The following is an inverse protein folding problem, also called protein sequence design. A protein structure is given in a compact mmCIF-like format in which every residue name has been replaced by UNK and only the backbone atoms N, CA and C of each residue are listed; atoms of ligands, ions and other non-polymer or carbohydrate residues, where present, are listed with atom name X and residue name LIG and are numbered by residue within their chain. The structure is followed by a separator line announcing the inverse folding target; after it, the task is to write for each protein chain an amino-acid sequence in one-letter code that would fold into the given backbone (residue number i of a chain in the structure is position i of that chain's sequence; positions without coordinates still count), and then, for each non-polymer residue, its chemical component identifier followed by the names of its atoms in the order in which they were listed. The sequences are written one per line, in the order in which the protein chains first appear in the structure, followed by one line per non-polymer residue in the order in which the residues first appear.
data_IF_792101939011
#
_entry.id   IF_792101939011
#
_cell.length_a   1.000
_cell.length_b   1.000
_cell.length_c   1.000
_cell.angle_alpha   90.00
_cell.angle_beta   90.00
_cell.angle_gamma   90.00
#
_symmetry.space_group_name_H-M   'P 1'
#
loop_
_entity.id
_entity.type
_entity.pdbx_description
1 polymer ?
#
# COMPACT_ATOMS: atom_id res chain seq x y z
N UNK A 1 -1.11 34.28 32.68
CA UNK A 1 -1.24 34.03 30.74
C UNK A 1 -1.05 32.66 30.78
N UNK A 2 -2.48 31.89 30.30
CA UNK A 2 -2.84 31.03 30.58
C UNK A 2 -2.04 30.78 28.27
N UNK A 3 -1.59 30.31 28.16
CA UNK A 3 -1.25 29.45 26.91
C UNK A 3 -2.27 28.60 26.44
N UNK A 4 -3.13 28.53 26.37
CA UNK A 4 -3.87 27.81 25.48
C UNK A 4 -3.63 28.07 24.13
N UNK A 5 -2.73 26.83 23.71
CA UNK A 5 -2.05 26.85 22.03
C UNK A 5 -2.85 25.66 21.30
N UNK A 6 -4.10 25.83 21.02
CA UNK A 6 -4.70 24.99 19.65
C UNK A 6 -4.35 23.99 19.00
N UNK A 7 -3.00 23.10 18.73
CA UNK A 7 -1.83 23.09 18.18
C UNK A 7 -1.75 21.36 18.59
N UNK A 8 -1.72 20.83 19.41
CA UNK A 8 -1.45 19.40 19.41
C UNK A 8 -2.32 18.73 18.96
N UNK A 9 -2.25 18.24 17.56
CA UNK A 9 -3.19 17.20 17.46
C UNK A 9 -2.92 15.77 18.16
N UNK A 10 -3.27 15.46 18.80
CA UNK A 10 -2.61 14.09 19.67
C UNK A 10 -2.31 13.42 18.48
N UNK A 11 -1.09 13.05 18.10
CA UNK A 11 -0.55 12.14 17.44
C UNK A 11 -0.78 10.95 17.61
N UNK A 12 -1.19 9.82 17.29
CA UNK A 12 -1.89 8.64 17.94
C UNK A 12 -0.63 8.14 18.15
N UNK A 13 -0.36 6.99 19.20
CA UNK A 13 0.72 6.23 20.04
C UNK A 13 1.44 6.00 18.66
N UNK A 14 2.58 5.92 18.86
CA UNK A 14 3.35 5.16 17.76
C UNK A 14 3.02 3.37 17.99
N UNK A 15 2.61 2.91 19.05
CA UNK A 15 1.99 1.34 19.00
C UNK A 15 0.44 1.10 18.06
N UNK A 16 -0.13 2.23 17.97
CA UNK A 16 -1.40 2.11 17.72
C UNK A 16 -1.19 2.37 16.05
N UNK A 17 -0.09 2.82 15.73
CA UNK A 17 0.20 2.88 14.26
C UNK A 17 0.60 1.59 14.00
N UNK A 18 1.63 0.98 14.76
CA UNK A 18 1.93 -0.39 14.92
C UNK A 18 1.23 -1.41 14.31
N UNK A 19 0.16 -1.28 15.09
CA UNK A 19 -0.56 -2.43 14.89
C UNK A 19 -1.37 -2.21 13.90
N UNK A 20 -1.69 -1.13 13.56
CA UNK A 20 -2.10 -1.10 11.78
C UNK A 20 -1.73 -1.06 10.95
N UNK A 21 -0.32 -0.84 10.93
CA UNK A 21 0.11 -1.35 9.83
C UNK A 21 0.55 -3.17 9.94
N UNK A 22 0.61 -3.35 11.23
CA UNK A 22 0.79 -4.95 11.17
C UNK A 22 -0.58 -5.47 10.75
N UNK A 23 -1.71 -4.94 11.19
CA UNK A 23 -2.81 -5.83 10.72
C UNK A 23 -2.76 -5.26 9.05
N UNK A 24 -3.02 -4.48 8.10
CA UNK A 24 -2.34 -3.95 7.06
C UNK A 24 -1.74 -5.27 6.20
N UNK A 25 -0.67 -5.31 6.78
CA UNK A 25 0.20 -6.45 6.50
C UNK A 25 -0.67 -8.09 6.58
N UNK A 26 -1.22 -7.99 7.92
CA UNK A 26 -1.50 -9.89 7.77
C UNK A 26 -2.73 -9.47 6.92
N UNK A 27 -3.76 -8.49 6.72
CA UNK A 27 -4.60 -8.65 6.07
C UNK A 27 -4.27 -9.03 4.59
N UNK A 28 -3.61 -8.00 3.80
CA UNK A 28 -2.84 -8.16 2.60
C UNK A 28 -2.20 -9.52 2.14
N UNK A 29 -1.45 -10.12 3.15
CA UNK A 29 -1.22 -11.48 3.20
C UNK A 29 -2.53 -12.48 3.26
N UNK A 30 -3.25 -12.37 3.84
CA UNK A 30 -4.36 -13.05 3.59
C UNK A 30 -5.25 -12.52 2.81
N UNK A 31 -5.32 -11.80 1.85
CA UNK A 31 -6.24 -11.43 0.72
C UNK A 31 -5.10 -12.66 -0.39
N UNK A 32 -3.96 -12.70 -0.66
CA UNK A 32 -3.18 -13.12 -1.22
C UNK A 32 -2.95 -15.40 -1.08
N UNK A 33 -3.40 -15.00 0.06
CA UNK A 33 -4.34 -16.29 0.32
C UNK A 33 -5.43 -17.16 -0.22
N UNK A 34 -6.22 -16.36 0.13
CA UNK A 34 -7.71 -16.33 -0.40
C UNK A 34 -7.93 -15.86 -1.59
N UNK A 35 -7.45 -15.33 -2.62
CA UNK A 35 -7.80 -14.40 -4.06
C UNK A 35 -6.76 -14.49 -4.51
N UNK A 36 -6.42 -15.95 -5.54
CA UNK A 36 -5.51 -16.07 -6.71
C UNK A 36 -5.05 -15.08 -7.63
N UNK A 37 -5.94 -14.72 -8.09
CA UNK A 37 -5.95 -13.57 -9.37
C UNK A 37 -5.26 -12.46 -8.90
N UNK A 38 -6.00 -12.07 -7.44
CA UNK A 38 -5.59 -10.75 -7.01
C UNK A 38 -3.75 -11.22 -6.36
N UNK A 39 -3.76 -12.14 -6.16
CA UNK A 39 -1.79 -12.73 -5.63
C UNK A 39 -1.17 -11.87 -7.09
N UNK A 40 -1.58 -13.05 -8.06
CA UNK A 40 -0.93 -13.23 -9.17
C UNK A 40 -1.00 -11.68 -10.24
N UNK A 41 -2.14 -11.08 -10.04
CA UNK A 41 -1.63 -9.49 -10.32
C UNK A 41 -1.30 -8.38 -9.51
N UNK A 42 -0.84 -8.84 -7.79
CA UNK A 42 -0.13 -8.01 -7.13
C UNK A 42 1.19 -8.12 -7.49
N UNK A 43 1.70 -9.38 -7.64
CA UNK A 43 2.91 -10.00 -8.10
C UNK A 43 3.39 -9.10 -9.35
N UNK A 44 2.47 -9.19 -10.25
CA UNK A 44 2.42 -8.59 -11.67
C UNK A 44 2.91 -6.99 -11.33
N UNK A 45 2.19 -6.57 -10.86
CA UNK A 45 2.36 -5.37 -10.27
C UNK A 45 3.46 -4.69 -9.82
N UNK A 46 3.87 -5.68 -8.61
CA UNK A 46 5.65 -5.35 -8.23
C UNK A 46 6.06 -5.13 -9.27
N UNK A 47 6.58 -6.19 -10.14
CA UNK A 47 7.63 -7.18 -11.32
C UNK A 47 7.64 -5.63 -11.98
N UNK A 48 6.40 -5.15 -12.65
CA UNK A 48 6.22 -4.15 -13.97
C UNK A 48 6.39 -2.47 -13.30
N UNK A 49 6.43 -2.48 -11.59
CA UNK A 49 6.35 -1.17 -10.93
C UNK A 49 8.17 -0.66 -10.94
N UNK A 50 9.16 -2.28 -10.54
CA UNK A 50 10.21 -2.70 -10.71
C UNK A 50 11.18 -2.55 -11.80
N UNK A 51 10.50 -2.92 -13.21
CA UNK A 51 10.52 -2.47 -14.36
C UNK A 51 10.80 -1.27 -14.57
N UNK A 52 9.37 -0.36 -14.12
CA UNK A 52 9.37 0.85 -14.54
C UNK A 52 10.54 2.14 -13.68
N UNK A 53 10.63 1.18 -12.45
CA UNK A 53 11.84 2.44 -11.20
C UNK A 53 13.17 1.52 -12.43
N UNK A 54 13.70 0.58 -12.61
CA UNK A 54 15.07 0.24 -13.38
C UNK A 54 14.98 1.31 -14.57
N UNK A 55 14.23 1.35 -15.70
CA UNK A 55 14.23 1.95 -16.65
C UNK A 55 14.47 3.44 -16.14
N UNK A 56 13.75 3.92 -14.89
CA UNK A 56 13.77 5.64 -15.07
C UNK A 56 15.22 5.53 -14.53
N UNK A 57 15.77 5.00 -13.63
CA UNK A 57 17.05 4.88 -12.92
C UNK A 57 18.22 4.58 -14.27
N UNK A 58 17.62 3.88 -15.34
CA UNK A 58 18.90 3.91 -16.21
C UNK A 58 18.92 4.74 -17.39
N UNK A 59 17.88 6.07 -17.18
CA UNK A 59 17.76 7.18 -17.76
C UNK A 59 18.27 8.22 -17.55
N UNK A 60 18.61 7.94 -16.00
CA UNK A 60 19.09 9.22 -15.11
C UNK A 60 20.72 10.04 -15.42
N UNK A 61 21.20 9.75 -17.14
CA UNK A 61 22.27 10.21 -17.62
C UNK A 61 22.43 11.89 -17.45
N UNK A 62 21.30 12.30 -17.12
CA UNK A 62 21.00 13.88 -16.70
C UNK A 62 20.60 13.98 -15.67
N UNK A 63 20.54 15.07 -15.13
CA UNK A 63 20.05 15.66 -13.96
C UNK A 63 18.72 16.11 -13.42
N UNK A 64 17.97 14.99 -13.64
CA UNK A 64 16.85 14.80 -13.04
C UNK A 64 16.37 14.87 -11.72
N UNK A 65 15.56 15.66 -11.37
CA UNK A 65 15.50 15.48 -9.69
C UNK A 65 14.81 14.19 -9.46
N UNK A 66 15.21 13.58 -8.48
CA UNK A 66 14.00 12.37 -7.84
C UNK A 66 12.90 12.59 -7.79
N UNK A 67 11.98 14.15 -7.50
CA UNK A 67 11.04 13.99 -7.78
C UNK A 67 10.29 13.81 -8.90
N UNK A 68 10.87 14.32 -10.11
CA UNK A 68 10.46 13.81 -11.37
C UNK A 68 10.48 12.70 -11.99
N UNK A 69 11.44 11.60 -11.72
CA UNK A 69 11.61 9.98 -11.49
C UNK A 69 10.32 9.40 -11.12
N UNK A 70 9.53 9.89 -9.52
CA UNK A 70 8.60 9.63 -8.87
C UNK A 70 7.33 9.78 -9.60
N UNK A 71 7.69 10.62 -10.07
CA UNK A 71 5.92 11.35 -10.86
C UNK A 71 6.11 10.29 -12.24
N UNK A 72 6.76 9.94 -13.07
CA UNK A 72 6.76 9.86 -13.97
C UNK A 72 6.58 7.97 -13.93
N UNK A 73 7.16 7.38 -13.11
CA UNK A 73 7.02 5.78 -12.42
C UNK A 73 5.38 5.66 -11.97
N UNK A 74 5.14 6.86 -11.50
CA UNK A 74 3.31 7.18 -10.60
C UNK A 74 2.31 7.12 -12.09
N UNK A 75 3.16 8.00 -13.16
CA UNK A 75 2.16 8.16 -14.28
C UNK A 75 2.16 6.83 -15.02
N UNK A 76 3.35 6.17 -15.03
CA UNK A 76 3.40 4.55 -16.02
C UNK A 76 2.90 3.45 -15.04
N UNK A 77 2.15 3.60 -13.75
CA UNK A 77 1.75 2.58 -13.15
C UNK A 77 0.44 2.73 -12.98
N UNK A 78 0.11 4.27 -13.01
CA UNK A 78 -1.28 4.47 -13.07
C UNK A 78 -1.95 3.97 -14.86
N UNK A 79 -1.31 4.05 -16.02
CA UNK A 79 -1.18 3.50 -16.83
C UNK A 79 -1.79 2.31 -17.00
N UNK A 80 -0.67 1.40 -16.68
CA UNK A 80 -0.67 0.13 -16.17
C UNK A 80 -1.95 -0.31 -15.53
N UNK A 81 -2.19 0.43 -14.28
CA UNK A 81 -3.88 0.13 -13.84
C UNK A 81 -5.11 0.20 -14.54
N UNK A 82 -5.16 1.04 -15.11
CA UNK A 82 -6.06 1.37 -15.66
C UNK A 82 -6.38 -0.13 -16.96
N UNK A 83 -5.39 -0.50 -17.42
CA UNK A 83 -5.36 -1.69 -18.69
C UNK A 83 -5.67 -3.00 -17.57
N UNK A 84 -5.12 -3.03 -17.10
CA UNK A 84 -5.15 -4.16 -15.71
C UNK A 84 -5.74 -3.93 -14.49
N UNK A 85 -6.95 -3.93 -14.82
CA UNK A 85 -7.44 -3.43 -13.45
C UNK A 85 -7.34 -4.83 -12.28
N UNK A 86 -7.70 -4.11 -10.61
CA UNK A 86 -7.63 -5.17 -10.21
C UNK A 86 -9.05 -6.36 -10.08
N UNK A 87 -8.49 -7.70 -10.06
CA UNK A 87 -9.65 -8.34 -10.42
C UNK A 87 -9.97 -8.88 -9.27
N UNK A 88 -10.04 -8.36 -7.82
CA UNK A 88 -10.91 -8.57 -6.75
C UNK A 88 -11.99 -7.36 -6.67
N UNK A 89 -13.48 -7.69 -6.92
CA UNK A 89 -14.21 -6.85 -6.54
C UNK A 89 -14.38 -5.95 -5.68
N UNK A 90 -15.37 -5.19 -5.21
CA UNK A 90 -15.49 -4.59 -3.49
C UNK A 90 -15.93 -5.59 -2.91
N UNK A 91 -17.08 -6.51 -3.74
CA UNK A 91 -17.90 -7.20 -2.83
C UNK A 91 -16.83 -8.26 -2.41
N UNK A 92 -16.03 -8.93 -3.05
CA UNK A 92 -15.32 -10.08 -2.52
C UNK A 92 -14.07 -9.17 -1.66
N UNK A 93 -13.50 -7.98 -1.86
CA UNK A 93 -13.18 -7.56 -0.69
C UNK A 93 -13.55 -7.65 0.98
N UNK A 94 -15.09 -7.09 1.07
CA UNK A 94 -15.82 -6.94 2.02
C UNK A 94 -15.99 -8.30 2.70
N UNK A 95 -16.01 -8.95 2.15
CA UNK A 95 -16.44 -10.33 2.16
C UNK A 95 -14.96 -10.80 3.30
N UNK A 96 -13.93 -10.87 2.30
CA UNK A 96 -12.77 -11.16 3.03
C UNK A 96 -12.15 -10.76 3.93
N UNK A 97 -12.59 -9.31 4.40
CA UNK A 97 -12.38 -8.58 5.56
C UNK A 97 -12.96 -8.69 6.66
N UNK A 98 -14.28 -9.21 6.34
CA UNK A 98 -15.03 -10.03 7.46
C UNK A 98 -14.51 -11.17 7.89
N UNK A 99 -14.16 -12.16 6.60
CA UNK A 99 -13.30 -12.92 7.10
C UNK A 99 -11.89 -13.29 8.03
N UNK A 100 -11.45 -11.98 7.39
CA UNK A 100 -9.95 -11.82 8.45
C UNK A 100 -10.48 -11.34 9.70
N UNK A 101 -11.41 -10.03 9.77
CA UNK A 101 -11.49 -10.10 11.16
C UNK A 101 -12.50 -10.86 12.08
N UNK A 102 -12.82 -11.79 11.18
CA UNK A 102 -13.13 -13.12 12.19
C UNK A 102 -12.24 -14.15 12.96
N UNK A 103 -10.92 -13.60 12.65
CA UNK A 103 -9.91 -14.84 12.86
C UNK A 103 -8.89 -13.95 13.06
N UNK A 104 -8.58 -12.46 12.72
CA UNK A 104 -7.14 -12.15 13.19
C UNK A 104 -7.44 -11.30 14.94
N UNK A 105 -6.45 -12.09 15.63
CA UNK A 105 -5.83 -11.59 17.08
C UNK A 105 -5.02 -10.39 17.07
N UNK A 106 -5.30 -9.17 17.27
CA UNK A 106 -4.42 -8.15 17.20
C UNK A 106 -3.03 -9.23 18.10
N UNK A 107 -1.80 -8.56 17.70
CA UNK A 107 -0.95 -9.07 18.48
C UNK A 107 -0.51 -7.90 19.28
N UNK A 108 -0.32 -8.29 20.64
CA UNK A 108 -0.37 -7.05 21.80
C UNK A 108 1.39 -6.11 21.61
N UNK A 109 0.93 -5.11 21.32
CA UNK A 109 2.10 -4.18 21.51
C UNK A 109 1.99 -3.56 22.49
N UNK A 110 2.46 -3.85 23.90
CA UNK A 110 2.97 -3.88 24.53
C UNK A 110 4.45 -2.70 24.60
#
# INVERSE_FOLDING_TARGET
MVSDSPGERDKPPLWLRRAKEERAKAFQVFLCVHHRAYDEWLRRSREVRAEFTSEAHSARLTFVEDHDVLAAISEQMRAWLREHPNPMTWQEYEQLEREFEAQYAPRDFQ
#
